data_IF_386853359804
#
_entry.id   IF_386853359804
#
_cell.length_a   1.000
_cell.length_b   1.000
_cell.length_c   1.000
_cell.angle_alpha   90.00
_cell.angle_beta   90.00
_cell.angle_gamma   90.00
#
_symmetry.space_group_name_H-M   'P 1'
#
loop_
_entity.id
_entity.type
_entity.pdbx_description
1 polymer ?
#
# COMPACT_ATOMS: atom_id res chain seq x y z
N UNK A 1 0.01 23.31 -6.71
CA UNK A 1 1.22 22.65 -5.63
C UNK A 1 0.40 22.38 -4.67
N UNK A 2 0.50 21.30 -4.01
CA UNK A 2 -0.54 20.81 -2.82
C UNK A 2 0.17 21.68 -1.46
N UNK A 3 -0.54 22.35 -0.74
CA UNK A 3 -0.52 22.94 0.51
C UNK A 3 -0.32 22.03 1.81
N UNK A 4 0.32 22.00 2.81
CA UNK A 4 1.16 21.48 4.40
C UNK A 4 -0.83 20.53 4.52
N UNK A 5 -1.86 21.27 4.54
CA UNK A 5 -2.93 20.83 4.98
C UNK A 5 -3.31 19.82 3.82
N UNK A 6 -3.71 19.91 2.96
CA UNK A 6 -3.67 19.10 1.35
C UNK A 6 -3.07 17.65 1.24
N UNK A 7 -1.60 17.71 1.65
CA UNK A 7 -0.79 16.57 1.72
C UNK A 7 -0.92 15.69 2.68
N UNK A 8 -1.81 16.43 3.91
CA UNK A 8 -1.75 15.49 5.16
C UNK A 8 -3.24 14.95 4.86
N UNK A 9 -4.43 15.67 4.16
CA UNK A 9 -5.55 15.02 4.04
C UNK A 9 -5.39 13.84 2.94
N UNK A 10 -4.72 14.44 1.70
CA UNK A 10 -4.00 13.11 0.76
C UNK A 10 -4.00 12.35 1.04
N UNK A 11 -2.86 12.34 2.30
CA UNK A 11 -2.42 10.65 2.80
C UNK A 11 -2.94 10.25 3.63
N UNK A 12 -3.53 10.79 4.65
CA UNK A 12 -4.88 10.23 5.64
C UNK A 12 -5.70 9.92 4.61
N UNK A 13 -6.71 10.10 3.65
CA UNK A 13 -7.59 8.95 3.04
C UNK A 13 -6.63 8.23 2.03
N UNK A 14 -5.18 8.36 1.76
CA UNK A 14 -5.14 7.70 0.64
C UNK A 14 -4.41 5.79 2.20
N UNK A 15 -3.99 6.06 2.82
CA UNK A 15 -3.64 4.70 3.76
C UNK A 15 -5.13 4.00 4.39
N UNK A 16 -5.72 5.32 4.39
CA UNK A 16 -7.52 4.73 4.82
C UNK A 16 -7.91 3.78 3.26
N UNK A 17 -8.04 3.96 2.44
CA UNK A 17 -7.96 3.39 0.74
C UNK A 17 -7.22 2.29 0.92
N UNK A 18 -5.95 2.08 1.34
CA UNK A 18 -4.87 0.76 0.97
C UNK A 18 -5.16 -0.28 2.30
N UNK A 19 -5.61 0.39 3.24
CA UNK A 19 -6.05 -0.54 4.53
C UNK A 19 -7.33 -1.12 4.12
N UNK A 20 -8.43 -0.11 4.32
CA UNK A 20 -9.62 -0.89 3.32
C UNK A 20 -9.36 -1.76 2.36
N UNK A 21 -8.80 -1.62 1.33
CA UNK A 21 -8.54 -2.38 0.19
C UNK A 21 -8.10 -3.77 0.39
N UNK A 22 -6.67 -3.77 1.22
CA UNK A 22 -5.82 -5.05 1.73
C UNK A 22 -5.71 -5.60 2.37
N UNK A 23 -6.85 -5.15 3.97
CA UNK A 23 -7.26 -5.74 4.98
C UNK A 23 -7.38 -6.91 4.83
N UNK A 24 -8.48 -7.12 4.08
CA UNK A 24 -9.30 -8.66 4.11
C UNK A 24 -7.85 -9.41 3.83
N UNK A 25 -7.44 -9.26 2.31
CA UNK A 25 -6.26 -10.08 1.50
C UNK A 25 -5.42 -10.36 2.75
N UNK A 26 -4.83 -9.47 3.89
CA UNK A 26 -3.76 -9.04 4.57
C UNK A 26 -3.96 -10.69 5.70
N UNK A 27 -5.04 -10.11 6.22
CA UNK A 27 -6.02 -11.02 7.10
C UNK A 27 -5.92 -12.64 7.05
N UNK A 28 -6.19 -12.63 5.64
CA UNK A 28 -6.11 -14.29 5.06
C UNK A 28 -4.60 -15.04 5.12
N UNK A 29 -3.46 -14.10 4.79
CA UNK A 29 -2.39 -14.81 5.39
C UNK A 29 -1.88 -14.50 6.73
N UNK A 30 -2.60 -14.04 7.91
CA UNK A 30 -2.30 -13.87 9.15
C UNK A 30 -1.51 -15.33 9.62
N UNK A 31 -2.14 -16.16 9.64
CA UNK A 31 -1.81 -17.45 10.45
C UNK A 31 -1.09 -18.32 9.21
N UNK A 32 -0.31 -17.95 8.10
CA UNK A 32 0.28 -17.90 7.13
C UNK A 32 2.07 -18.23 7.40
N UNK A 33 2.66 -19.20 7.40
CA UNK A 33 3.95 -19.37 7.20
C UNK A 33 4.76 -18.21 6.33
N UNK A 34 5.56 -17.16 6.94
CA UNK A 34 6.51 -16.16 6.08
C UNK A 34 7.96 -16.66 5.72
N UNK A 35 8.52 -17.01 4.25
CA UNK A 35 9.72 -17.27 4.44
C UNK A 35 10.39 -15.90 3.99
N UNK A 36 11.69 -15.25 4.59
CA UNK A 36 12.51 -14.06 4.31
C UNK A 36 12.98 -14.88 3.25
N UNK A 37 13.19 -14.01 2.38
CA UNK A 37 14.91 -14.42 1.37
C UNK A 37 16.16 -13.84 1.73
N UNK A 38 16.94 -14.12 1.25
CA UNK A 38 18.55 -13.34 1.58
C UNK A 38 18.26 -11.92 1.22
N UNK A 39 18.47 -11.49 2.28
CA UNK A 39 18.67 -9.67 1.77
C UNK A 39 20.16 -9.24 1.08
N UNK A 40 19.95 -9.06 0.24
CA UNK A 40 20.97 -8.58 -0.78
C UNK A 40 21.40 -6.80 -0.72
N UNK A 41 21.88 -6.22 0.38
CA UNK A 41 22.12 -4.84 1.05
C UNK A 41 23.86 -4.86 1.11
N UNK A 42 23.96 -3.69 0.94
CA UNK A 42 25.55 -2.98 1.38
C UNK A 42 24.99 -2.12 2.49
N UNK A 43 26.18 -1.91 3.78
CA UNK A 43 25.75 -1.28 4.60
C UNK A 43 25.39 0.40 4.62
N UNK A 44 26.28 0.68 3.60
CA UNK A 44 26.06 2.10 3.02
C UNK A 44 24.33 2.20 2.49
N UNK A 45 24.14 1.20 1.64
CA UNK A 45 22.62 1.37 1.52
C UNK A 45 21.66 2.11 2.04
N UNK A 46 20.60 3.02 1.27
CA UNK A 46 19.57 3.65 2.09
C UNK A 46 18.18 3.32 1.39
N UNK A 47 18.41 2.64 0.00
CA UNK A 47 17.28 2.27 -0.54
C UNK A 47 16.84 0.37 -0.28
N UNK A 48 16.63 -0.15 0.22
CA UNK A 48 16.74 -1.59 0.11
C UNK A 48 14.98 -2.43 -0.09
N UNK A 49 15.27 -3.67 -1.32
CA UNK A 49 14.27 -4.64 -1.41
C UNK A 49 14.34 -5.81 -0.30
N UNK A 50 13.04 -6.16 1.15
CA UNK A 50 13.13 -7.31 1.40
C UNK A 50 12.18 -8.01 0.61
N UNK A 51 12.83 -8.78 0.25
CA UNK A 51 12.16 -10.25 -0.58
C UNK A 51 11.21 -11.48 0.45
N UNK A 52 9.97 -11.29 0.69
CA UNK A 52 9.37 -12.64 1.35
C UNK A 52 8.41 -13.08 0.88
N UNK A 53 8.42 -14.05 1.01
CA UNK A 53 7.05 -15.17 0.35
C UNK A 53 6.24 -15.96 1.35
N UNK A 54 4.91 -15.83 1.01
CA UNK A 54 4.00 -16.09 1.96
C UNK A 54 3.62 -17.73 1.33
N UNK A 55 3.99 -18.87 2.50
CA UNK A 55 3.65 -20.39 1.77
C UNK A 55 2.55 -20.60 2.14
N UNK A 56 1.57 -20.68 1.91
CA UNK A 56 0.06 -21.56 1.89
C UNK A 56 0.35 -23.21 1.16
N UNK A 57 -0.72 -23.57 2.37
CA UNK A 57 -1.07 -25.71 2.12
C UNK A 57 -1.73 -25.76 0.82
N UNK A 58 -0.82 -26.00 0.03
CA UNK A 58 -1.85 -27.30 -1.01
C UNK A 58 -2.00 -25.55 -2.54
N UNK A 59 -0.84 -24.66 -2.49
CA UNK A 59 -0.48 -23.64 -3.26
C UNK A 59 0.84 -23.11 -3.67
N UNK A 60 0.91 -22.57 -4.45
CA UNK A 60 2.57 -21.63 -5.08
C UNK A 60 2.44 -20.69 -4.00
N UNK A 61 3.84 -20.34 -3.45
CA UNK A 61 3.90 -19.52 -2.79
C UNK A 61 3.71 -17.98 -3.05
N UNK A 62 3.22 -16.86 -2.23
CA UNK A 62 3.22 -15.81 -2.74
C UNK A 62 4.35 -14.64 -2.81
N UNK A 63 5.26 -14.36 -3.36
CA UNK A 63 5.81 -13.31 -3.74
C UNK A 63 5.55 -12.22 -3.13
N UNK A 64 6.26 -11.42 -2.07
CA UNK A 64 5.67 -10.13 -1.83
C UNK A 64 7.40 -9.09 -1.46
N UNK A 65 7.07 -7.85 -1.75
CA UNK A 65 8.51 -7.37 -1.99
C UNK A 65 8.24 -6.26 -1.25
N UNK A 66 8.97 -6.07 -0.11
CA UNK A 66 9.10 -4.52 0.75
C UNK A 66 9.77 -3.54 0.04
N UNK A 67 9.60 -2.35 -0.56
CA UNK A 67 10.53 -1.30 -0.63
C UNK A 67 11.05 -0.71 0.30
N UNK A 68 12.14 -0.22 0.98
CA UNK A 68 12.59 0.43 2.44
C UNK A 68 13.32 1.06 2.11
N UNK A 69 12.91 2.67 2.92
CA UNK A 69 14.16 3.33 2.76
C UNK A 69 14.34 3.67 4.21
N UNK A 70 15.78 4.36 3.90
CA UNK A 70 16.42 4.38 5.36
C UNK A 70 16.36 5.84 6.08
N UNK A 71 15.47 6.14 6.95
CA UNK A 71 15.38 7.55 7.78
C UNK A 71 16.06 7.60 8.70
N UNK A 72 16.32 8.73 9.35
CA UNK A 72 16.61 9.10 10.68
C UNK A 72 16.12 8.47 11.77
N UNK A 73 14.87 8.04 11.66
CA UNK A 73 14.13 6.93 12.58
C UNK A 73 14.62 5.21 12.45
N UNK A 74 15.23 5.35 11.54
CA UNK A 74 15.62 3.97 10.98
C UNK A 74 14.36 3.63 9.61
N UNK A 75 14.64 2.26 9.02
CA UNK A 75 14.33 2.22 7.92
C UNK A 75 12.24 1.69 7.84
N UNK A 76 12.09 2.25 7.22
CA UNK A 76 10.81 2.48 6.87
C UNK A 76 10.06 1.69 5.55
N UNK A 77 8.93 1.08 5.35
CA UNK A 77 8.68 0.61 4.21
C UNK A 77 7.48 1.66 3.22
N UNK A 78 8.54 1.91 2.15
CA UNK A 78 7.19 3.08 1.05
C UNK A 78 6.15 2.45 0.41
N UNK A 79 6.62 1.19 0.05
CA UNK A 79 5.66 0.67 -1.13
C UNK A 79 5.58 -1.09 -0.59
N UNK A 80 4.69 -1.74 -1.07
CA UNK A 80 4.52 -3.11 -1.06
C UNK A 80 3.81 -3.25 -2.49
N UNK A 81 5.15 -4.68 -2.80
CA UNK A 81 4.57 -5.23 -3.95
C UNK A 81 3.98 -6.51 -3.94
N UNK A 82 2.88 -7.37 -4.13
CA UNK A 82 2.47 -8.67 -4.07
C UNK A 82 1.75 -9.07 -5.62
N UNK A 83 2.79 -10.38 -5.68
CA UNK A 83 2.71 -10.72 -7.07
C UNK A 83 2.67 -10.06 -8.17
N UNK A 84 3.66 -9.38 -8.16
CA UNK A 84 4.44 -8.31 -9.46
C UNK A 84 3.40 -7.03 -9.52
N UNK A 85 2.61 -6.67 -8.65
CA UNK A 85 1.89 -5.28 -8.66
C UNK A 85 2.13 -4.65 -7.33
N UNK A 86 3.35 -3.49 -8.09
CA UNK A 86 3.15 -2.16 -6.45
C UNK A 86 2.05 -1.38 -6.20
N UNK A 87 1.70 -1.42 -4.68
CA UNK A 87 0.71 -0.83 -4.31
C UNK A 87 0.58 0.88 -4.88
N UNK A 88 1.80 0.91 -4.45
CA UNK A 88 1.48 2.85 -4.73
C UNK A 88 1.72 3.15 -6.41
N UNK A 89 2.59 2.08 -7.10
CA UNK A 89 2.27 2.77 -8.45
C UNK A 89 0.98 2.12 -8.99
N UNK A 90 -0.07 1.23 -9.11
CA UNK A 90 -0.94 1.25 -9.32
C UNK A 90 -1.63 2.34 -9.25
N UNK A 91 -1.93 3.17 -8.07
CA UNK A 91 -2.47 4.48 -7.87
C UNK A 91 -1.63 5.81 -8.36
N UNK A 92 -0.70 5.49 -8.72
CA UNK A 92 0.42 6.81 -8.77
C UNK A 92 -0.49 7.42 -10.43
N UNK A 93 -0.86 6.27 -11.19
CA UNK A 93 -1.69 6.84 -12.74
C UNK A 93 -2.63 7.60 -12.00
N UNK A 94 -3.41 6.78 -11.64
CA UNK A 94 -4.72 7.28 -11.66
C UNK A 94 -4.52 8.30 -10.89
N UNK A 95 -4.20 8.63 -10.04
CA UNK A 95 -4.13 10.21 -9.20
C UNK A 95 -3.23 11.23 -10.17
N UNK A 96 -2.45 10.64 -11.28
CA UNK A 96 -2.14 11.98 -12.10
C UNK A 96 -2.92 12.24 -12.96
N UNK A 97 -3.75 11.42 -13.53
CA UNK A 97 -4.76 11.90 -14.23
C UNK A 97 -5.98 12.32 -13.31
N UNK A 98 -6.20 12.72 -12.44
CA UNK A 98 -7.26 12.83 -11.73
C UNK A 98 -6.76 14.42 -11.11
N UNK A 99 -5.68 14.65 -10.80
CA UNK A 99 -5.10 15.58 -10.36
C UNK A 99 -5.07 16.71 -11.53
N UNK A 100 -4.31 16.51 -12.84
CA UNK A 100 -4.56 17.18 -13.96
C UNK A 100 -5.58 17.40 -14.62
N UNK A 101 -6.94 16.59 -14.42
CA UNK A 101 -8.15 17.15 -14.81
C UNK A 101 -8.98 18.16 -13.69
N UNK A 102 -8.67 17.61 -11.82
CA UNK A 102 -9.31 18.62 -10.88
C UNK A 102 -8.47 18.73 -9.96
N UNK A 103 -7.26 19.12 -9.83
CA UNK A 103 -6.47 19.11 -9.17
C UNK A 103 -6.45 18.40 -7.76
N UNK A 104 -5.68 18.77 -6.90
CA UNK A 104 -5.25 18.09 -5.25
C UNK A 104 -6.85 17.75 -4.79
N UNK A 105 -7.65 18.49 -5.11
CA UNK A 105 -8.72 18.89 -3.76
C UNK A 105 -9.65 17.67 -4.85
N UNK A 106 -9.91 17.70 -5.77
CA UNK A 106 -10.51 16.61 -6.47
C UNK A 106 -10.09 15.39 -6.40
N UNK A 107 -9.03 15.40 -6.29
CA UNK A 107 -8.19 13.53 -5.82
C UNK A 107 -8.62 13.38 -4.50
N UNK A 108 -8.58 14.23 -3.47
CA UNK A 108 -9.04 13.73 -2.24
C UNK A 108 -10.30 13.88 -2.02
N UNK A 109 -11.12 14.58 -2.96
CA UNK A 109 -12.81 14.23 -3.01
C UNK A 109 -12.96 12.79 -3.18
N UNK A 110 -12.39 12.69 -4.38
CA UNK A 110 -12.74 11.55 -5.04
C UNK A 110 -12.19 9.83 -4.15
N UNK A 111 -11.16 10.53 -3.53
CA UNK A 111 -10.83 9.19 -2.31
C UNK A 111 -11.88 9.02 -0.86
N UNK A 112 -11.80 10.15 -0.72
CA UNK A 112 -13.05 10.39 0.48
C UNK A 112 -14.34 9.57 0.04
N UNK A 113 -14.48 9.77 -1.29
CA UNK A 113 -15.93 9.31 -1.52
C UNK A 113 -15.65 7.63 -1.95
N UNK A 114 -14.49 7.13 -2.65
CA UNK A 114 -14.24 5.94 -2.34
C UNK A 114 -14.04 4.99 -0.92
N UNK A 115 -13.70 5.95 -0.43
CA UNK A 115 -13.63 4.87 1.38
C UNK A 115 -15.24 5.01 2.24
N UNK A 116 -15.64 6.00 1.87
CA UNK A 116 -17.28 6.08 1.99
C UNK A 116 -18.08 4.64 2.10
N UNK A 117 -17.51 4.07 0.28
CA UNK A 117 -18.28 3.30 -0.31
C UNK A 117 -17.91 1.73 -0.16
N UNK A 118 -16.76 2.09 0.50
CA UNK A 118 -15.89 0.43 0.96
C UNK A 118 -16.11 0.27 1.81
N UNK A 119 -16.53 1.58 3.06
CA UNK A 119 -17.35 1.56 4.28
C UNK A 119 -18.39 0.50 4.26
N UNK A 120 -19.55 1.52 3.25
CA UNK A 120 -20.97 0.82 3.31
C UNK A 120 -20.73 -0.96 2.87
N UNK A 121 -20.00 -0.96 1.63
CA UNK A 121 -19.80 -2.44 1.46
C UNK A 121 -19.27 -3.02 2.32
N UNK A 122 -18.12 -2.99 2.98
CA UNK A 122 -17.49 -3.40 4.30
C UNK A 122 -18.62 -3.67 5.38
N UNK A 123 -19.66 -2.89 5.91
CA UNK A 123 -20.56 -2.76 6.51
C UNK A 123 -21.71 -4.02 6.64
N UNK A 124 -21.79 -4.37 5.53
CA UNK A 124 -23.35 -4.96 4.53
C UNK A 124 -22.71 -6.63 4.52
N UNK A 125 -21.59 -6.95 4.80
CA UNK A 125 -21.15 -8.12 4.57
C UNK A 125 -20.62 -8.63 6.15
N UNK A 126 -20.87 -7.59 6.60
CA UNK A 126 -21.13 -8.04 8.42
C UNK A 126 -22.17 -8.41 9.31
N UNK A 127 -23.51 -7.61 8.38
CA UNK A 127 -25.10 -8.38 8.95
C UNK A 127 -25.27 -9.53 8.25
#
# INVERSE_FOLDING_TARGET
KANAEQKKRLTEEFKILLVRTYASALAAYAEQKFEFRPLRAKPTDTDVTVNVRVLQPGAQPVPIDYSMEKTSAGWKVYDVMVGGVSLVANYRTEFNNTVRDSGIEGLIKILSAKNRTLEAAGGAQQK
#
